data_IF_689965121462
#
_entry.id   IF_689965121462
#
_cell.length_a   1.000
_cell.length_b   1.000
_cell.length_c   1.000
_cell.angle_alpha   90.00
_cell.angle_beta   90.00
_cell.angle_gamma   90.00
#
_symmetry.space_group_name_H-M   'P 1'
#
loop_
_entity.id
_entity.type
_entity.pdbx_description
1 polymer ?
#
# COMPACT_ATOMS: atom_id res chain seq x y z
N UNK A 1 -6.21 -15.30 -17.87
CA UNK A 1 -4.21 -15.72 -18.31
C UNK A 1 -3.67 -16.26 -16.79
N UNK A 2 -4.43 -16.56 -15.57
CA UNK A 2 -3.94 -17.16 -14.84
C UNK A 2 -3.46 -16.43 -13.45
N UNK A 3 -3.60 -15.11 -13.73
CA UNK A 3 -3.61 -14.30 -12.16
C UNK A 3 -4.56 -14.87 -11.48
N UNK A 4 -4.22 -14.78 -9.94
CA UNK A 4 -4.60 -15.14 -8.86
C UNK A 4 -5.79 -13.88 -8.01
N UNK A 5 -4.36 -13.09 -7.99
CA UNK A 5 -5.43 -11.21 -7.75
C UNK A 5 -4.79 -10.10 -8.96
N UNK A 6 -5.28 -9.01 -9.56
CA UNK A 6 -4.90 -8.09 -9.72
C UNK A 6 -4.75 -6.99 -9.40
N UNK A 7 -3.65 -6.39 -9.69
CA UNK A 7 -3.52 -4.67 -8.86
C UNK A 7 -4.34 -3.57 -9.62
N UNK A 8 -5.28 -2.56 -8.91
CA UNK A 8 -5.87 -1.73 -10.11
C UNK A 8 -5.01 -0.17 -9.25
N UNK A 9 -4.27 0.65 -9.65
CA UNK A 9 -3.80 1.60 -9.25
C UNK A 9 -4.63 3.06 -9.69
N UNK A 10 -4.42 3.71 -10.78
CA UNK A 10 -5.24 4.97 -11.02
C UNK A 10 -6.34 5.16 -11.55
N UNK A 11 -6.88 3.67 -11.85
CA UNK A 11 -7.80 3.76 -12.01
C UNK A 11 -9.18 3.64 -11.55
N UNK A 12 -8.71 3.20 -10.32
CA UNK A 12 -9.66 3.22 -8.69
C UNK A 12 -10.01 4.97 -8.27
N UNK A 13 -9.23 5.93 -8.96
CA UNK A 13 -9.44 7.13 -8.25
C UNK A 13 -10.15 7.64 -9.94
N UNK A 14 -9.89 7.54 -11.02
CA UNK A 14 -10.53 7.85 -11.72
C UNK A 14 -12.12 7.77 -12.64
N UNK A 15 -12.71 6.00 -12.11
CA UNK A 15 -13.30 5.78 -12.57
C UNK A 15 -13.85 4.81 -11.39
N UNK A 16 -14.02 5.17 -10.26
CA UNK A 16 -14.10 4.09 -8.74
C UNK A 16 -15.50 2.90 -9.30
N UNK A 17 -16.14 3.97 -10.15
CA UNK A 17 -17.47 2.78 -10.16
C UNK A 17 -17.31 1.92 -11.01
N UNK A 18 -16.43 1.71 -11.92
CA UNK A 18 -15.87 0.82 -12.84
C UNK A 18 -15.27 -0.60 -11.95
N UNK A 19 -14.53 0.18 -11.06
CA UNK A 19 -13.62 -0.55 -10.15
C UNK A 19 -15.01 -1.60 -9.27
N UNK A 20 -15.75 -0.49 -8.50
CA UNK A 20 -16.98 -1.27 -7.65
C UNK A 20 -17.92 -2.09 -8.35
N UNK A 21 -18.07 -2.27 -9.87
CA UNK A 21 -18.39 -3.44 -10.59
C UNK A 21 -17.73 -4.28 -10.93
N UNK A 22 -16.21 -4.16 -10.79
CA UNK A 22 -15.37 -5.47 -10.63
C UNK A 22 -15.01 -5.93 -9.55
N UNK A 23 -15.60 -5.21 -8.11
CA UNK A 23 -15.57 -6.07 -7.10
C UNK A 23 -16.43 -6.61 -7.11
N UNK A 24 -17.35 -6.54 -7.53
CA UNK A 24 -19.18 -7.16 -7.57
C UNK A 24 -18.99 -8.71 -8.60
N UNK A 25 -18.19 -8.20 -9.31
CA UNK A 25 -17.83 -9.50 -10.12
C UNK A 25 -17.17 -10.42 -9.86
N UNK A 26 -15.99 -9.73 -9.33
CA UNK A 26 -14.69 -10.84 -9.16
C UNK A 26 -14.38 -11.39 -8.10
N UNK A 27 -15.01 -10.41 -7.29
CA UNK A 27 -14.71 -10.55 -5.75
C UNK A 27 -14.19 -9.81 -4.73
N UNK A 28 -13.60 -9.72 -3.53
CA UNK A 28 -12.58 -9.34 -2.82
C UNK A 28 -10.91 -9.47 -3.11
N UNK A 29 -11.02 -10.86 -2.97
CA UNK A 29 -9.99 -11.83 -3.05
C UNK A 29 -9.16 -11.60 -4.09
N UNK A 30 -10.10 -11.07 -5.32
CA UNK A 30 -9.32 -11.29 -6.50
C UNK A 30 -8.41 -9.97 -6.92
N UNK A 31 -8.82 -8.68 -5.97
CA UNK A 31 -8.52 -7.49 -6.34
C UNK A 31 -7.69 -6.86 -5.21
N UNK A 32 -6.73 -6.23 -5.80
CA UNK A 32 -5.67 -5.54 -4.41
C UNK A 32 -5.65 -4.08 -5.19
N UNK A 33 -6.15 -3.03 -4.33
CA UNK A 33 -5.58 -1.60 -4.72
C UNK A 33 -4.50 -1.12 -4.51
N UNK A 34 -3.78 -0.20 -5.19
CA UNK A 34 -2.60 0.27 -5.42
C UNK A 34 -2.92 1.53 -4.64
N UNK A 35 -2.68 2.07 -3.83
CA UNK A 35 -2.51 3.47 -3.13
C UNK A 35 -1.24 4.03 -3.10
N UNK A 36 -0.75 4.86 -3.94
CA UNK A 36 0.88 5.66 -4.39
C UNK A 36 0.11 7.25 -3.51
N UNK A 37 0.73 7.09 -2.46
CA UNK A 37 0.44 8.55 -1.19
C UNK A 37 1.82 9.06 -1.45
N UNK A 38 0.95 10.50 -0.71
CA UNK A 38 2.33 11.61 -0.21
C UNK A 38 1.50 12.26 0.27
N UNK A 39 2.35 13.08 1.64
CA UNK A 39 2.08 13.93 2.75
C UNK A 39 1.62 15.41 1.94
N UNK A 40 -0.05 15.86 2.22
CA UNK A 40 0.17 17.13 1.25
C UNK A 40 -0.51 17.79 2.73
N UNK A 41 -0.19 19.47 2.64
CA UNK A 41 -1.34 19.94 3.80
C UNK A 41 -1.85 21.66 2.60
N UNK A 42 -3.00 21.32 1.95
CA UNK A 42 -3.21 22.24 0.63
C UNK A 42 -3.98 23.34 1.95
N UNK A 43 -4.04 24.19 1.47
CA UNK A 43 -4.95 25.57 2.30
C UNK A 43 -6.26 25.31 2.68
N UNK A 44 -6.75 24.60 1.88
CA UNK A 44 -8.01 24.04 2.07
C UNK A 44 -9.04 23.31 2.30
N UNK A 45 -7.79 22.41 2.53
CA UNK A 45 -7.78 20.96 3.76
C UNK A 45 -7.22 20.69 4.46
N UNK A 46 -7.18 19.50 5.43
CA UNK A 46 -6.58 19.14 6.25
C UNK A 46 -5.15 18.32 6.28
N UNK A 47 -4.23 18.51 7.02
CA UNK A 47 -2.99 18.01 6.25
C UNK A 47 -3.17 16.12 6.60
N UNK A 48 -2.17 15.55 5.64
CA UNK A 48 -2.89 13.89 5.34
C UNK A 48 -2.33 13.39 4.22
N UNK A 49 -2.42 12.30 3.97
CA UNK A 49 -1.77 11.57 3.10
C UNK A 49 -3.29 11.35 1.79
N UNK A 50 -2.32 11.90 0.50
CA UNK A 50 -3.39 12.04 -0.39
C UNK A 50 -3.36 11.11 -1.38
N UNK A 51 -3.80 10.30 -2.35
CA UNK A 51 -3.76 9.44 -3.27
C UNK A 51 -2.83 10.17 -4.41
N UNK A 52 -1.95 9.87 -4.72
CA UNK A 52 -1.23 10.55 -6.45
C UNK A 52 -1.96 9.48 -7.57
N UNK A 53 -2.01 10.16 -8.30
CA UNK A 53 -2.18 9.47 -9.60
C UNK A 53 -1.01 10.19 -11.05
N UNK A 54 -1.24 9.41 -11.88
CA UNK A 54 -0.50 9.55 -13.52
C UNK A 54 0.83 9.80 -12.76
N UNK A 55 1.27 8.71 -12.77
CA UNK A 55 2.28 8.35 -12.42
C UNK A 55 3.76 9.05 -11.30
N UNK A 56 2.77 9.69 -10.50
CA UNK A 56 3.32 10.80 -8.84
C UNK A 56 3.25 11.89 -9.71
N UNK A 57 2.96 12.19 -10.86
CA UNK A 57 2.80 13.72 -11.33
C UNK A 57 1.88 14.65 -10.93
N UNK A 58 0.92 14.48 -9.97
CA UNK A 58 0.14 14.74 -10.10
C UNK A 58 -0.56 14.16 -8.10
N UNK A 59 -0.88 15.31 -7.55
CA UNK A 59 -1.94 15.02 -6.07
C UNK A 59 -3.08 14.96 -6.44
N UNK A 60 -4.02 13.51 -5.93
CA UNK A 60 -4.91 14.09 -6.18
C UNK A 60 -6.01 14.86 -4.89
N UNK A 61 -7.04 15.13 -5.46
CA UNK A 61 -7.96 15.72 -3.98
C UNK A 61 -7.98 14.75 -2.74
N UNK A 62 -8.03 13.56 -3.13
CA UNK A 62 -8.42 12.29 -2.56
C UNK A 62 -7.38 11.98 -1.38
N UNK A 63 -8.23 12.43 -0.43
CA UNK A 63 -7.24 11.68 0.95
C UNK A 63 -7.27 10.00 1.08
N UNK A 64 -6.46 9.46 1.94
CA UNK A 64 -6.25 7.92 1.49
C UNK A 64 -7.42 7.33 2.24
N UNK A 65 -7.76 8.11 3.34
CA UNK A 65 -9.19 7.89 4.07
C UNK A 65 -10.20 7.38 3.43
N UNK A 66 -10.44 8.97 2.90
CA UNK A 66 -11.94 8.80 2.25
C UNK A 66 -11.65 7.43 1.00
N UNK A 67 -10.33 7.37 0.36
CA UNK A 67 -10.44 6.21 -0.50
C UNK A 67 -10.17 4.59 -0.11
N UNK A 68 -10.39 4.76 1.14
CA UNK A 68 -10.47 3.09 1.80
C UNK A 68 -11.44 3.28 2.43
N UNK A 69 -12.49 4.39 2.58
CA UNK A 69 -13.84 4.35 3.08
C UNK A 69 -14.38 3.93 1.85
N UNK A 70 -14.63 4.38 0.93
CA UNK A 70 -15.04 4.30 -0.59
C UNK A 70 -15.41 2.96 -0.53
N UNK A 71 -13.85 1.97 -0.95
CA UNK A 71 -13.78 0.78 -1.09
C UNK A 71 -14.46 0.00 -0.44
N UNK A 72 -13.77 0.25 0.92
CA UNK A 72 -14.58 -0.42 2.15
C UNK A 72 -15.71 -0.92 2.26
N UNK A 73 -17.07 0.12 1.48
CA UNK A 73 -18.23 -0.49 1.15
C UNK A 73 -18.54 -1.90 0.35
N UNK A 74 -17.71 -1.95 -0.69
CA UNK A 74 -17.55 -3.06 -1.69
C UNK A 74 -16.76 -4.06 -1.13
N UNK A 75 -16.06 -3.96 0.42
CA UNK A 75 -15.67 -4.98 1.28
C UNK A 75 -14.02 -5.25 0.57
N UNK A 76 -13.53 -4.17 0.04
CA UNK A 76 -11.80 -4.19 0.34
C UNK A 76 -11.21 -5.04 1.33
N UNK A 77 -10.31 -5.92 0.61
CA UNK A 77 -9.32 -6.22 1.45
C UNK A 77 -7.97 -6.03 1.50
N UNK A 78 -7.52 -6.41 0.40
CA UNK A 78 -6.05 -6.31 -0.04
C UNK A 78 -5.50 -4.75 -1.30
N UNK A 79 -4.82 -4.44 0.00
CA UNK A 79 -4.33 -2.42 -0.73
C UNK A 79 -2.64 -2.92 -0.49
N UNK A 80 -1.89 -2.57 -1.41
CA UNK A 80 -0.91 -2.03 -1.77
C UNK A 80 -0.21 -0.68 -1.67
N UNK A 81 0.22 -0.05 -0.22
CA UNK A 81 0.28 1.14 0.24
C UNK A 81 1.61 1.52 -0.15
N UNK A 82 1.90 2.41 -0.99
CA UNK A 82 3.15 3.38 -1.15
C UNK A 82 3.19 4.61 -1.09
N UNK A 83 4.21 4.88 -0.14
CA UNK A 83 5.10 5.77 0.36
C UNK A 83 5.89 6.33 -1.00
N UNK A 84 5.19 7.24 -1.93
CA UNK A 84 6.37 7.78 -2.77
C UNK A 84 7.04 8.89 -2.60
N UNK A 85 7.24 9.85 -1.52
CA UNK A 85 8.34 10.25 -0.96
C UNK A 85 9.59 9.73 -0.32
N UNK A 86 9.37 8.19 -0.14
CA UNK A 86 10.76 7.65 0.56
C UNK A 86 11.02 6.11 -0.80
N UNK A 87 9.79 5.81 -1.48
CA UNK A 87 10.16 4.97 -3.08
C UNK A 87 11.48 5.41 -3.91
N UNK A 88 12.26 4.18 -3.79
CA UNK A 88 13.35 4.33 -4.56
C UNK A 88 14.75 5.17 -3.61
N UNK A 89 14.25 5.39 -2.16
CA UNK A 89 15.27 6.12 -1.21
C UNK A 89 16.41 5.16 -0.46
N UNK A 90 15.85 4.49 -0.01
CA UNK A 90 16.49 3.35 0.75
C UNK A 90 16.63 4.15 1.98
N UNK A 91 15.52 4.89 2.46
CA UNK A 91 16.05 5.81 3.98
C UNK A 91 14.79 4.91 5.17
N UNK A 92 14.64 3.82 4.86
CA UNK A 92 13.59 3.37 5.32
C UNK A 92 12.32 3.51 5.68
N UNK A 93 11.33 2.79 6.18
CA UNK A 93 9.30 2.94 5.52
C UNK A 93 8.89 3.87 6.44
N UNK A 94 7.73 4.04 5.90
CA UNK A 94 6.97 5.16 6.94
C UNK A 94 6.11 4.19 7.54
N UNK A 95 7.24 3.49 8.66
CA UNK A 95 6.17 3.38 9.66
C UNK A 95 4.66 3.56 10.63
N UNK A 96 4.66 4.68 10.44
CA UNK A 96 3.94 5.45 11.11
C UNK A 96 2.28 5.28 9.94
N UNK A 97 2.76 5.55 8.97
CA UNK A 97 1.70 5.73 7.69
C UNK A 97 0.65 4.23 7.73
N UNK A 98 1.52 3.66 8.01
CA UNK A 98 1.24 1.82 7.84
C UNK A 98 0.50 1.55 8.94
N UNK A 99 0.94 2.07 10.39
CA UNK A 99 0.58 1.77 11.45
C UNK A 99 -1.10 2.37 11.68
N UNK A 100 -1.00 3.56 11.14
CA UNK A 100 -2.46 4.63 10.72
C UNK A 100 -3.26 4.21 10.19
N UNK A 101 -3.05 3.46 9.23
CA UNK A 101 -3.87 3.00 7.97
C UNK A 101 -4.10 1.41 9.06
N UNK A 102 -3.80 0.48 9.44
CA UNK A 102 -4.04 -0.58 10.24
C UNK A 102 -4.80 -0.46 11.56
N UNK A 103 -4.49 0.81 12.24
CA UNK A 103 -5.55 1.03 13.32
C UNK A 103 -6.84 1.18 12.61
N UNK A 104 -7.16 2.21 11.62
CA UNK A 104 -8.02 2.94 11.40
C UNK A 104 -9.21 1.96 10.15
N UNK A 105 -8.55 1.05 9.50
CA UNK A 105 -8.54 0.06 8.98
C UNK A 105 -8.66 -1.18 8.91
N UNK A 106 -8.43 -2.20 10.18
CA UNK A 106 -8.35 -3.14 10.58
C UNK A 106 -8.82 -4.41 9.97
N UNK A 107 -9.50 -4.38 8.75
CA UNK A 107 -10.25 -5.46 8.47
C UNK A 107 -9.34 -5.71 6.36
N UNK A 108 -8.27 -4.55 6.88
CA UNK A 108 -7.47 -4.40 5.49
C UNK A 108 -6.18 -5.27 5.49
N UNK A 109 -5.95 -6.20 4.17
CA UNK A 109 -4.58 -6.28 4.52
C UNK A 109 -3.54 -5.48 3.58
N UNK A 110 -2.62 -5.00 4.52
CA UNK A 110 -2.00 -3.85 4.16
C UNK A 110 -0.61 -4.75 3.61
N UNK A 111 -0.43 -4.41 2.73
CA UNK A 111 0.90 -4.28 1.91
C UNK A 111 1.63 -2.82 1.60
N UNK A 112 2.81 -2.56 2.29
CA UNK A 112 3.65 -1.62 2.42
C UNK A 112 4.89 -1.47 1.64
N UNK A 113 5.04 -0.36 0.57
CA UNK A 113 6.01 -0.31 -0.44
C UNK A 113 6.25 1.23 -0.09
N UNK A 114 7.74 0.90 -0.15
CA UNK A 114 8.78 2.44 -0.66
C UNK A 114 9.61 2.64 0.77
N UNK A 115 10.47 2.82 0.22
CA UNK A 115 11.88 2.91 1.17
C UNK A 115 12.35 1.86 2.23
N UNK A 116 12.20 0.42 2.03
CA UNK A 116 12.77 -0.65 2.54
C UNK A 116 14.75 0.02 2.30
N UNK A 117 15.25 -0.04 3.45
CA UNK A 117 16.87 -0.28 3.01
C UNK A 117 17.39 -1.40 3.95
N UNK A 118 16.90 -2.33 5.27
CA UNK A 118 17.43 -2.80 5.97
C UNK A 118 16.49 -4.19 6.43
N UNK A 119 16.85 -5.44 6.55
CA UNK A 119 16.09 -5.94 7.31
C UNK A 119 15.26 -5.83 8.51
N UNK A 120 15.85 -4.34 9.56
CA UNK A 120 15.35 -4.27 10.59
C UNK A 120 14.17 -3.49 10.37
N UNK A 121 13.76 -2.90 8.65
CA UNK A 121 12.74 -2.20 8.62
C UNK A 121 11.43 -3.39 8.55
N UNK A 122 11.92 -4.40 8.02
CA UNK A 122 11.24 -5.43 7.69
C UNK A 122 10.48 -5.97 9.41
N UNK A 123 11.20 -6.04 10.00
CA UNK A 123 11.14 -6.42 11.72
C UNK A 123 10.29 -5.25 12.09
N UNK A 124 10.37 -4.17 11.94
CA UNK A 124 9.59 -3.02 12.30
C UNK A 124 8.55 -3.31 11.70
N UNK A 125 8.39 -3.31 10.68
CA UNK A 125 6.83 -3.34 9.81
C UNK A 125 5.54 -4.43 10.60
N UNK A 126 4.34 -3.94 10.68
CA UNK A 126 3.27 -5.19 11.34
C UNK A 126 2.57 -5.05 10.11
N UNK A 127 2.59 -4.82 9.04
CA UNK A 127 1.88 -5.14 7.80
C UNK A 127 1.70 -6.59 7.21
N UNK A 128 0.66 -6.73 6.55
CA UNK A 128 0.54 -8.40 5.95
C UNK A 128 1.56 -8.67 5.05
N UNK A 129 2.07 -7.89 4.23
CA UNK A 129 3.09 -8.26 3.07
C UNK A 129 4.24 -6.50 3.04
N UNK A 130 5.25 -7.03 2.36
CA UNK A 130 6.06 -5.95 2.07
C UNK A 130 6.85 -6.21 0.51
N UNK A 131 6.92 -4.97 0.00
CA UNK A 131 7.72 -4.81 -1.63
C UNK A 131 8.99 -4.26 -1.24
N UNK A 132 9.57 -4.91 -1.50
CA UNK A 132 10.80 -5.04 -1.91
C UNK A 132 12.01 -4.52 -2.81
N UNK A 133 12.04 -3.19 -3.08
CA UNK A 133 12.46 -3.09 -4.57
C UNK A 133 13.95 -3.13 -4.75
N UNK A 134 14.75 -1.83 -4.63
CA UNK A 134 15.69 -1.31 -4.84
C UNK A 134 16.85 -1.51 -3.98
N UNK A 135 16.41 -2.12 -2.54
CA UNK A 135 17.50 -2.87 -1.35
C UNK A 135 17.33 -4.20 -2.05
N UNK A 136 16.63 -4.74 -2.60
CA UNK A 136 17.04 -6.11 -2.89
C UNK A 136 18.08 -6.01 -4.48
N UNK A 137 17.88 -5.09 -5.04
CA UNK A 137 19.30 -4.62 -6.58
C UNK A 137 19.96 -4.33 -6.11
N UNK A 138 20.46 -3.62 -5.13
CA UNK A 138 21.50 -3.39 -4.56
C UNK A 138 22.43 -3.98 -3.63
N UNK A 139 21.63 -5.37 -3.44
CA UNK A 139 22.34 -6.19 -2.17
C UNK A 139 22.50 -6.09 -0.68
N UNK A 140 21.45 -4.62 -0.25
CA UNK A 140 21.76 -4.62 0.94
C UNK A 140 21.31 -5.46 2.16
N UNK A 141 20.80 -6.35 1.36
CA UNK A 141 20.63 -8.13 1.93
C UNK A 141 19.84 -8.97 1.13
N UNK A 142 19.90 -10.56 1.62
CA UNK A 142 19.23 -11.38 0.77
C UNK A 142 18.10 -11.76 0.67
N UNK A 143 17.13 -11.85 -0.39
CA UNK A 143 16.06 -12.35 -0.22
C UNK A 143 15.83 -13.77 0.77
N UNK A 144 16.54 -14.76 0.74
CA UNK A 144 16.61 -15.31 2.15
C UNK A 144 16.70 -15.03 3.31
N UNK A 145 16.89 -14.36 3.90
CA UNK A 145 17.23 -13.54 4.79
C UNK A 145 15.70 -12.50 5.11
N UNK A 146 15.52 -12.17 4.00
CA UNK A 146 13.99 -11.33 3.89
C UNK A 146 12.76 -12.09 4.31
N UNK A 147 12.78 -13.23 3.38
CA UNK A 147 11.84 -14.43 3.42
C UNK A 147 12.21 -14.98 5.46
N UNK A 148 12.93 -15.32 5.67
CA UNK A 148 13.11 -15.34 7.18
C UNK A 148 12.16 -15.09 8.54
N UNK A 149 12.43 -13.65 7.66
CA UNK A 149 11.51 -12.81 8.75
C UNK A 149 10.28 -12.56 8.57
N UNK A 150 9.80 -12.75 6.84
CA UNK A 150 8.43 -12.87 6.98
C UNK A 150 7.48 -13.78 7.42
N UNK A 151 8.02 -15.26 7.18
CA UNK A 151 8.00 -16.87 8.09
C UNK A 151 7.50 -16.78 9.27
N UNK A 152 9.02 -16.14 10.32
CA UNK A 152 8.73 -16.21 11.70
C UNK A 152 7.55 -15.18 11.78
N UNK A 153 7.41 -13.81 11.31
CA UNK A 153 5.82 -12.95 11.41
C UNK A 153 4.58 -13.78 11.25
N UNK A 154 4.69 -14.31 10.49
CA UNK A 154 3.37 -15.00 10.14
C UNK A 154 3.03 -16.26 10.33
N UNK A 155 4.56 -17.17 11.06
CA UNK A 155 3.79 -17.80 12.75
C UNK A 155 3.92 -17.57 13.81
N UNK A 156 3.39 -16.71 14.31
CA UNK A 156 3.29 -15.62 15.59
C UNK A 156 1.55 -14.98 15.76
N UNK A 157 0.94 -15.56 14.55
CA UNK A 157 -0.36 -14.83 14.42
C UNK A 157 -1.29 -15.80 15.22
#
# INVERSE_FOLDING_TARGET
AGASRIVIGSLAVREPETVREMFAEFGREKICLAADVMWGEPEDDEAGYYIAVSGWQEASAMKLSQFLEIFGEVGLRHVLCTDISRDGTMTGCNTALYEEVKTSFPAIQLQASGGVSSLGDLEALSTHGVIIGKALYEGAFGLGEALAIGRRKAGTC
#
